data_IF_320593609881
#
_entry.id   IF_320593609881
#
_cell.length_a   1.000
_cell.length_b   1.000
_cell.length_c   1.000
_cell.angle_alpha   90.00
_cell.angle_beta   90.00
_cell.angle_gamma   90.00
#
_symmetry.space_group_name_H-M   'P 1'
#
loop_
_entity.id
_entity.type
_entity.pdbx_description
1 polymer ?
#
# COMPACT_ATOMS: atom_id res chain seq x y z
N UNK A 1 -7.25 12.38 -3.71
CA UNK A 1 -6.96 10.70 -3.19
C UNK A 1 -6.00 10.73 -4.20
N UNK A 2 -4.72 10.16 -3.68
CA UNK A 2 -3.49 9.58 -5.17
C UNK A 2 -3.50 8.18 -5.00
N UNK A 3 -4.85 7.67 -4.95
CA UNK A 3 -4.62 5.66 -4.53
C UNK A 3 -6.29 5.45 -5.51
N UNK A 4 -6.61 4.10 -5.56
CA UNK A 4 -7.53 4.23 -6.38
C UNK A 4 -7.72 4.42 -7.70
N UNK A 5 -6.67 4.26 -8.70
CA UNK A 5 -6.51 5.12 -9.89
C UNK A 5 -7.54 3.98 -10.79
N UNK A 6 -6.84 2.27 -10.23
CA UNK A 6 -7.63 1.23 -10.75
C UNK A 6 -7.53 0.51 -9.78
N UNK A 7 -8.63 -0.60 -10.62
CA UNK A 7 -8.85 -1.42 -9.45
C UNK A 7 -10.29 -2.72 -10.54
N UNK A 8 -10.64 -3.79 -9.48
CA UNK A 8 -11.60 -4.25 -10.69
C UNK A 8 -13.09 -3.51 -10.96
N UNK A 9 -13.29 -3.06 -10.81
CA UNK A 9 -14.55 -1.71 -11.32
C UNK A 9 -13.89 -1.38 -12.84
N UNK A 10 -12.58 -1.25 -13.09
CA UNK A 10 -11.94 -1.22 -14.41
C UNK A 10 -12.33 -2.58 -15.97
N UNK A 11 -13.33 -3.09 -15.39
CA UNK A 11 -13.77 -4.52 -15.98
C UNK A 11 -15.03 -4.19 -16.18
N UNK A 12 -15.80 -2.98 -16.02
CA UNK A 12 -16.98 -2.27 -16.56
C UNK A 12 -17.01 -1.01 -17.31
N UNK A 13 -15.56 -0.28 -17.67
CA UNK A 13 -15.39 0.93 -17.75
C UNK A 13 -15.02 0.77 -19.00
N UNK A 14 -15.91 1.36 -20.19
CA UNK A 14 -15.43 1.61 -21.64
C UNK A 14 -14.10 1.69 -22.06
N UNK A 15 -13.48 2.83 -21.30
CA UNK A 15 -12.17 3.54 -21.82
C UNK A 15 -10.88 2.59 -21.62
N UNK A 16 -10.99 2.06 -19.81
CA UNK A 16 -10.23 1.04 -19.56
C UNK A 16 -9.92 0.18 -19.67
N UNK A 17 -10.78 -0.33 -19.61
CA UNK A 17 -11.67 -2.46 -19.75
C UNK A 17 -10.85 -3.23 -18.81
N UNK A 18 -11.11 -4.66 -18.88
CA UNK A 18 -10.64 -5.52 -17.63
C UNK A 18 -8.95 -5.74 -17.42
N UNK A 19 -8.10 -4.57 -17.80
CA UNK A 19 -6.73 -4.24 -17.47
C UNK A 19 -5.91 -4.38 -16.35
N UNK A 20 -5.06 -5.05 -16.05
CA UNK A 20 -4.55 -5.07 -14.57
C UNK A 20 -3.43 -4.22 -14.85
N UNK A 21 -3.91 -2.73 -13.65
CA UNK A 21 -3.27 -1.25 -13.87
C UNK A 21 -2.72 -1.33 -12.18
N UNK A 22 -1.79 -0.38 -11.91
CA UNK A 22 -1.20 -0.39 -10.99
C UNK A 22 -2.17 1.37 -10.14
N UNK A 23 -2.59 0.98 -9.03
CA UNK A 23 -3.70 1.78 -8.58
C UNK A 23 -3.25 3.49 -7.93
N UNK A 24 -1.79 3.38 -8.54
CA UNK A 24 -0.86 4.22 -7.20
C UNK A 24 0.24 4.28 -8.34
N UNK A 25 -0.20 4.53 -9.59
CA UNK A 25 0.93 4.97 -10.90
C UNK A 25 1.28 6.28 -10.54
N UNK A 26 2.36 6.42 -10.56
CA UNK A 26 3.08 8.00 -10.25
C UNK A 26 3.26 8.65 -11.64
N UNK A 27 2.44 8.47 -12.65
CA UNK A 27 2.17 9.09 -14.13
C UNK A 27 0.96 9.08 -14.36
N UNK A 28 -0.01 8.86 -13.34
CA UNK A 28 -0.91 9.23 -13.33
C UNK A 28 -1.25 9.75 -12.65
N UNK A 29 -0.75 9.73 -11.18
CA UNK A 29 -0.62 10.74 -9.80
C UNK A 29 -0.48 12.04 -10.47
N UNK A 30 0.38 12.25 -11.54
CA UNK A 30 0.85 13.30 -11.90
C UNK A 30 -0.17 14.29 -12.47
N UNK A 31 -0.53 13.42 -13.46
CA UNK A 31 -1.80 13.67 -14.30
C UNK A 31 -2.88 14.12 -13.89
N UNK A 32 -3.38 13.54 -12.32
CA UNK A 32 -4.34 14.28 -11.62
C UNK A 32 -4.04 15.79 -11.00
N UNK A 33 -2.47 16.02 -10.35
CA UNK A 33 -2.44 17.16 -9.88
C UNK A 33 -2.22 18.22 -10.62
N UNK A 34 -1.53 18.02 -12.06
CA UNK A 34 -2.00 19.28 -12.73
C UNK A 34 -2.82 19.98 -13.33
N UNK A 35 -4.16 18.93 -13.11
CA UNK A 35 -5.55 19.55 -12.85
C UNK A 35 -5.51 20.45 -11.71
N UNK A 36 -4.75 20.36 -10.86
CA UNK A 36 -5.23 21.61 -9.43
C UNK A 36 -4.45 22.79 -10.23
N UNK A 37 -3.54 22.45 -10.51
CA UNK A 37 -2.53 23.40 -10.72
C UNK A 37 -3.32 24.34 -12.09
N UNK A 38 -3.81 24.24 -13.41
CA UNK A 38 -4.13 24.41 -14.12
C UNK A 38 -5.58 25.06 -13.11
N UNK A 39 -6.26 25.47 -12.50
CA UNK A 39 -7.10 25.60 -11.72
C UNK A 39 -6.18 26.95 -10.57
N UNK A 40 -5.34 27.46 -11.01
CA UNK A 40 -4.33 27.81 -9.93
C UNK A 40 -4.65 27.40 -8.42
N UNK A 41 -4.66 26.42 -7.88
CA UNK A 41 -4.24 25.92 -6.90
C UNK A 41 -2.97 25.90 -6.14
N UNK A 42 -2.87 26.86 -5.16
CA UNK A 42 -1.70 26.62 -4.69
C UNK A 42 -0.71 25.07 -4.25
N UNK A 43 0.36 24.65 -4.62
CA UNK A 43 0.54 23.44 -4.34
C UNK A 43 0.98 23.19 -2.96
N UNK A 44 1.30 24.30 -2.02
CA UNK A 44 1.37 23.82 -0.77
C UNK A 44 0.16 23.87 0.46
N UNK A 45 -1.30 23.83 -0.44
CA UNK A 45 -2.24 23.39 0.37
C UNK A 45 -3.07 22.18 -0.01
N UNK A 46 -1.87 21.29 -0.87
CA UNK A 46 -2.09 19.81 -1.26
C UNK A 46 -1.60 19.09 -0.59
N UNK A 47 -2.26 18.05 0.05
CA UNK A 47 -1.50 16.80 0.31
C UNK A 47 -1.72 15.62 0.05
N UNK A 48 -0.80 15.06 -0.83
CA UNK A 48 -0.39 13.55 -1.64
C UNK A 48 -1.44 12.19 -0.76
N UNK A 49 -1.77 11.62 -0.80
CA UNK A 49 -2.21 10.36 -0.16
C UNK A 49 -1.42 9.09 -0.75
N UNK A 50 -0.98 8.48 0.28
CA UNK A 50 0.02 7.15 0.06
C UNK A 50 -0.91 5.91 0.55
N UNK A 51 -1.16 4.80 -0.14
CA UNK A 51 -1.45 3.79 0.14
C UNK A 51 -0.63 2.87 0.80
N UNK A 52 -1.33 2.27 1.84
CA UNK A 52 -0.47 1.16 2.85
C UNK A 52 -0.96 -0.35 2.20
N UNK A 53 -1.61 0.05 1.21
CA UNK A 53 -2.33 -1.43 0.56
C UNK A 53 -2.11 -1.64 -1.25
N UNK A 54 -2.49 -2.77 -1.37
CA UNK A 54 -2.44 -2.89 -3.21
C UNK A 54 -3.94 -3.51 -3.35
N UNK A 55 -3.68 -3.13 -4.91
CA UNK A 55 -5.25 -3.65 -5.59
C UNK A 55 -4.82 -4.77 -5.85
N UNK A 56 -5.16 -5.99 -6.17
CA UNK A 56 -5.30 -7.80 -6.87
C UNK A 56 -6.13 -7.61 -7.88
N UNK A 57 -5.80 -8.79 -8.25
CA UNK A 57 -5.91 -9.41 -9.14
C UNK A 57 -5.73 -10.99 -10.01
N UNK A 58 -6.97 -11.49 -10.71
CA UNK A 58 -6.63 -12.95 -10.80
C UNK A 58 -6.40 -12.65 -12.71
N UNK A 59 -5.39 -12.80 -12.71
CA UNK A 59 -4.38 -12.78 -14.32
C UNK A 59 -5.88 -13.76 -15.20
N UNK A 60 -6.21 -13.11 -16.22
CA UNK A 60 -6.38 -13.98 -17.21
C UNK A 60 -5.91 -15.03 -18.07
N UNK A 61 -4.09 -14.63 -18.31
CA UNK A 61 -3.38 -15.51 -19.22
C UNK A 61 -1.78 -15.74 -18.14
N UNK A 62 -1.83 -16.45 -17.28
CA UNK A 62 -0.65 -16.90 -16.67
C UNK A 62 0.22 -16.22 -17.52
N UNK A 63 0.60 -16.24 -18.58
CA UNK A 63 1.99 -16.01 -19.09
C UNK A 63 2.21 -14.69 -19.36
N UNK A 64 0.66 -13.46 -19.18
CA UNK A 64 0.83 -11.98 -19.54
C UNK A 64 0.70 -11.78 -17.87
N UNK A 65 1.70 -10.98 -17.29
CA UNK A 65 1.58 -10.60 -15.82
C UNK A 65 2.22 -9.34 -15.83
N UNK A 66 2.61 -8.62 -16.66
CA UNK A 66 2.60 -7.19 -16.80
C UNK A 66 1.28 -6.27 -16.32
N UNK A 67 1.86 -5.51 -16.05
CA UNK A 67 0.82 -3.97 -15.76
C UNK A 67 0.13 -3.60 -17.04
N UNK A 68 -1.34 -4.19 -17.53
CA UNK A 68 -1.96 -3.82 -19.13
C UNK A 68 -1.75 -5.20 -19.42
N UNK A 69 -1.99 -6.15 -19.03
CA UNK A 69 -2.36 -7.58 -19.14
C UNK A 69 -3.67 -7.71 -18.68
N UNK A 70 -4.96 -8.49 -19.08
CA UNK A 70 -6.13 -8.92 -18.74
C UNK A 70 -6.37 -9.91 -17.45
N UNK A 71 -7.27 -8.63 -16.63
CA UNK A 71 -7.46 -9.91 -15.55
C UNK A 71 -9.02 -10.60 -15.64
N UNK A 72 -9.31 -11.50 -14.99
CA UNK A 72 -10.39 -12.10 -14.75
C UNK A 72 -11.33 -11.38 -14.06
N UNK A 73 -12.57 -11.20 -14.78
CA UNK A 73 -14.16 -10.50 -14.27
C UNK A 73 -14.13 -11.17 -13.22
N UNK A 74 -14.49 -10.53 -11.66
CA UNK A 74 -15.22 -11.69 -10.68
C UNK A 74 -14.42 -12.17 -9.83
N UNK A 75 -12.78 -12.24 -10.54
CA UNK A 75 -12.27 -13.08 -9.29
C UNK A 75 -10.89 -12.39 -8.93
N UNK A 76 -10.53 -12.19 -7.65
CA UNK A 76 -9.56 -11.46 -7.74
C UNK A 76 -9.13 -11.70 -5.68
N UNK A 77 -7.59 -12.41 -5.59
CA UNK A 77 -7.29 -12.60 -4.08
C UNK A 77 -7.78 -11.58 -3.09
N UNK A 78 -8.00 -11.84 -2.69
CA UNK A 78 -8.32 -11.28 -0.99
C UNK A 78 -7.05 -11.62 0.11
N UNK A 79 -6.87 -11.10 0.95
CA UNK A 79 -5.68 -10.66 1.97
C UNK A 79 -6.42 -11.56 3.12
N UNK A 80 -5.80 -12.07 4.10
CA UNK A 80 -6.36 -12.96 5.21
C UNK A 80 -7.17 -12.11 5.92
N UNK A 81 -6.77 -10.46 6.30
CA UNK A 81 -6.84 -9.77 7.20
C UNK A 81 -8.17 -9.08 6.50
N UNK A 82 -7.68 -8.47 5.07
CA UNK A 82 -8.52 -7.53 4.73
C UNK A 82 -9.74 -7.82 4.17
N UNK A 83 -9.97 -9.49 3.58
CA UNK A 83 -11.09 -10.15 3.29
C UNK A 83 -11.73 -9.10 2.28
N UNK A 84 -11.33 -8.46 1.67
CA UNK A 84 -12.01 -8.13 0.49
C UNK A 84 -12.01 -8.13 -0.77
N UNK A 85 -12.25 -8.73 -1.45
CA UNK A 85 -11.75 -9.45 -3.09
C UNK A 85 -10.91 -7.68 -3.85
N UNK A 86 -9.25 -8.09 -4.10
CA UNK A 86 -9.02 -7.04 -4.77
C UNK A 86 -8.41 -6.06 -3.69
N UNK A 87 -8.50 -6.60 -2.70
CA UNK A 87 -7.38 -5.50 -1.93
C UNK A 87 -6.97 -6.32 -1.00
N UNK A 88 -5.36 -5.91 -1.06
CA UNK A 88 -4.12 -6.41 0.21
C UNK A 88 -3.74 -5.55 0.81
N UNK A 89 -3.74 -5.88 2.18
CA UNK A 89 -2.57 -4.94 3.31
C UNK A 89 -1.21 -4.86 2.69
N UNK A 90 0.15 -4.28 2.99
CA UNK A 90 1.16 -4.06 2.87
C UNK A 90 1.92 -5.51 4.01
N UNK A 91 0.93 -5.47 4.77
CA UNK A 91 1.46 -6.26 5.84
C UNK A 91 1.26 -7.96 5.22
N UNK A 92 0.30 -7.86 4.42
CA UNK A 92 -0.29 -9.34 3.84
C UNK A 92 0.65 -9.60 2.57
N UNK A 93 1.24 -8.51 1.95
CA UNK A 93 2.17 -8.80 0.63
C UNK A 93 3.15 -9.00 0.94
N UNK A 94 3.81 -8.36 2.48
CA UNK A 94 4.88 -8.81 2.71
C UNK A 94 4.94 -10.23 3.08
N UNK A 95 3.37 -10.74 3.48
CA UNK A 95 3.33 -12.23 3.99
C UNK A 95 3.38 -13.07 2.56
N UNK A 96 3.21 -12.72 1.44
CA UNK A 96 3.18 -13.24 0.26
C UNK A 96 4.22 -13.61 -0.70
N UNK A 97 5.17 -12.25 -0.11
CA UNK A 97 6.54 -12.13 -0.81
C UNK A 97 6.96 -13.11 0.31
N UNK A 98 7.55 -13.06 1.15
CA UNK A 98 7.92 -14.30 2.25
C UNK A 98 7.47 -15.65 2.07
N UNK A 99 6.53 -16.08 1.36
CA UNK A 99 6.64 -17.23 0.85
C UNK A 99 6.92 -17.81 -0.88
N UNK A 100 7.46 -16.77 -1.44
CA UNK A 100 8.40 -16.90 -2.63
C UNK A 100 7.33 -16.48 -3.63
N UNK A 101 6.82 -14.83 -3.49
CA UNK A 101 6.53 -14.41 -4.90
C UNK A 101 7.36 -13.83 -5.41
N UNK A 102 7.12 -13.91 -6.72
CA UNK A 102 8.16 -12.61 -7.76
C UNK A 102 7.71 -11.37 -7.88
N UNK A 103 8.67 -10.26 -7.57
CA UNK A 103 8.36 -8.93 -6.94
C UNK A 103 9.59 -8.59 -8.13
N UNK A 104 8.52 -7.71 -9.12
CA UNK A 104 9.10 -6.79 -10.44
C UNK A 104 8.59 -5.30 -9.96
N UNK A 105 9.60 -4.70 -10.28
CA UNK A 105 9.93 -3.14 -9.85
C UNK A 105 9.46 -1.55 -11.49
N UNK A 106 8.39 -1.36 -11.47
CA UNK A 106 8.15 -0.67 -12.56
C UNK A 106 8.15 0.66 -12.37
N UNK A 107 9.53 1.52 -12.66
CA UNK A 107 10.32 2.67 -12.68
C UNK A 107 9.90 3.61 -12.73
N UNK A 108 8.84 4.10 -14.11
CA UNK A 108 8.42 4.88 -14.37
C UNK A 108 7.14 5.47 -13.77
N UNK A 109 5.88 4.10 -13.49
CA UNK A 109 5.10 4.10 -12.29
C UNK A 109 5.56 4.48 -11.34
N UNK A 110 6.82 4.31 -10.47
CA UNK A 110 6.60 4.13 -9.09
C UNK A 110 5.99 3.08 -8.70
N UNK A 111 6.03 1.67 -8.73
CA UNK A 111 5.33 0.77 -8.20
C UNK A 111 5.93 -0.73 -8.33
N UNK A 112 5.63 -1.73 -7.48
CA UNK A 112 5.94 -2.69 -6.96
C UNK A 112 5.06 -3.97 -7.66
N UNK A 113 4.92 -4.24 -8.27
CA UNK A 113 4.11 -5.94 -8.70
C UNK A 113 4.59 -6.71 -8.51
N UNK A 114 3.00 -7.81 -7.39
CA UNK A 114 4.27 -9.26 -6.85
C UNK A 114 2.75 -10.71 -7.31
N UNK A 115 3.57 -11.30 -8.06
CA UNK A 115 2.44 -12.60 -8.60
C UNK A 115 3.44 -13.92 -8.10
N UNK A 116 1.90 -14.54 -8.18
CA UNK A 116 2.42 -15.53 -6.92
C UNK A 116 0.95 -16.59 -7.39
N UNK A 117 1.31 -18.07 -7.26
CA UNK A 117 0.43 -19.02 -7.55
C UNK A 117 -0.31 -18.96 -8.54
N UNK A 118 0.60 -19.10 -9.68
CA UNK A 118 0.23 -18.88 -11.26
C UNK A 118 -0.27 -17.66 -11.99
N UNK A 119 -1.22 -17.26 -11.40
CA UNK A 119 -1.72 -15.76 -12.01
C UNK A 119 -2.29 -15.22 -10.74
N UNK A 120 -1.49 -15.00 -9.57
CA UNK A 120 -1.86 -13.97 -8.74
C UNK A 120 -1.55 -12.40 -9.11
N UNK A 121 -1.92 -11.58 -9.13
CA UNK A 121 -1.05 -10.34 -9.15
C UNK A 121 -2.10 -9.39 -8.15
N UNK A 122 -0.80 -8.42 -7.47
CA UNK A 122 -0.84 -7.45 -6.54
C UNK A 122 -0.09 -6.53 -7.24
N UNK A 123 -0.34 -4.50 -7.30
CA UNK A 123 0.26 -3.82 -7.49
C UNK A 123 0.71 -3.03 -6.31
N UNK A 124 1.42 -2.73 -5.14
CA UNK A 124 1.78 -1.68 -4.52
C UNK A 124 2.70 -0.76 -4.38
N UNK A 125 3.01 0.16 -3.26
CA UNK A 125 3.58 0.58 -2.75
C UNK A 125 4.90 0.19 -1.39
N UNK A 126 6.33 0.06 -1.92
CA UNK A 126 7.12 -0.13 -0.71
C UNK A 126 7.75 0.75 -0.17
N UNK A 127 9.11 0.35 0.28
CA UNK A 127 10.30 1.35 0.77
C UNK A 127 10.92 1.96 -0.30
N UNK A 128 11.10 1.15 -1.84
CA UNK A 128 11.71 2.57 -2.56
C UNK A 128 10.57 3.41 -3.07
N UNK A 129 9.78 2.55 -3.64
CA UNK A 129 8.61 3.83 -4.35
C UNK A 129 7.99 4.74 -3.83
N UNK A 130 7.43 4.41 -2.37
CA UNK A 130 7.12 5.49 -1.15
C UNK A 130 8.50 6.48 -1.01
N UNK A 131 10.04 6.60 -1.14
CA UNK A 131 10.86 7.51 -1.42
C UNK A 131 10.58 7.98 -2.51
N UNK A 132 10.25 7.33 -3.78
CA UNK A 132 10.61 8.47 -5.14
C UNK A 132 9.30 9.07 -5.12
N UNK A 133 7.69 9.03 -4.44
CA UNK A 133 6.31 9.90 -4.28
C UNK A 133 6.95 10.49 -3.41
N UNK A 134 7.84 10.38 -2.12
CA UNK A 134 8.06 11.47 -1.27
C UNK A 134 8.91 12.43 -1.82
N UNK A 135 9.72 11.97 -2.84
CA UNK A 135 10.51 12.98 -3.54
C UNK A 135 9.77 13.83 -4.14
N UNK A 136 9.16 13.05 -5.50
CA UNK A 136 7.92 13.70 -6.38
C UNK A 136 7.40 14.90 -5.91
N UNK A 137 7.00 14.66 -4.29
CA UNK A 137 5.61 15.21 -3.71
C UNK A 137 6.60 16.77 -3.24
N UNK A 138 7.79 16.38 -3.08
CA UNK A 138 9.02 17.25 -2.41
C UNK A 138 9.05 18.42 -3.56
N UNK A 139 9.84 17.69 -4.76
CA UNK A 139 9.79 18.78 -6.17
C UNK A 139 8.84 19.35 -6.67
N UNK A 140 7.03 18.98 -5.80
CA UNK A 140 6.06 19.44 -6.55
C UNK A 140 5.84 20.85 -5.80
N UNK A 141 6.34 20.99 -4.51
CA UNK A 141 6.42 21.89 -3.10
C UNK A 141 4.67 21.45 -2.49
N UNK A 142 4.44 20.30 -2.34
CA UNK A 142 3.05 19.97 -1.85
C UNK A 142 2.97 20.18 -0.63
N UNK A 143 1.90 20.48 0.11
CA UNK A 143 2.36 20.77 1.47
C UNK A 143 2.01 20.04 2.43
N UNK A 144 1.79 18.39 1.90
CA UNK A 144 2.49 17.12 2.85
C UNK A 144 2.49 15.84 2.06
N UNK A 145 2.07 14.81 3.12
CA UNK A 145 1.68 13.54 2.53
C UNK A 145 0.49 12.94 3.88
N UNK A 146 -0.13 12.20 3.14
CA UNK A 146 -1.02 11.63 4.31
C UNK A 146 -1.29 9.94 4.02
N UNK A 147 -1.51 8.92 4.50
CA UNK A 147 -1.58 7.83 4.60
C UNK A 147 -3.01 6.74 5.09
N UNK A 148 -3.16 6.01 3.97
CA UNK A 148 -4.40 5.31 3.85
C UNK A 148 -3.54 3.73 3.69
N UNK A 149 -3.97 2.83 5.01
CA UNK A 149 -4.11 3.20 6.43
C UNK A 149 -3.34 2.80 7.07
N UNK A 150 -2.55 3.28 8.76
CA UNK A 150 -1.98 3.00 9.53
C UNK A 150 -1.97 1.14 9.54
N UNK A 151 -3.12 0.85 9.94
CA UNK A 151 -3.46 -0.41 10.30
C UNK A 151 -2.97 -1.35 9.32
N UNK A 152 -2.69 -1.25 7.69
CA UNK A 152 -2.33 -1.68 6.67
C UNK A 152 -1.17 -2.06 6.78
N UNK A 153 0.26 -2.02 7.29
CA UNK A 153 1.50 -1.53 7.67
C UNK A 153 1.93 -2.86 8.54
N UNK A 154 2.79 -3.36 8.59
CA UNK A 154 3.47 -3.71 9.56
C UNK A 154 4.82 -3.19 10.83
N UNK A 155 4.61 -1.87 10.10
CA UNK A 155 5.50 -0.61 10.83
C UNK A 155 6.76 -0.50 9.77
N UNK A 156 6.84 -1.56 8.68
CA UNK A 156 7.69 -1.12 7.73
C UNK A 156 7.76 -0.05 6.79
N UNK A 157 6.80 0.33 6.46
CA UNK A 157 6.31 1.74 5.55
C UNK A 157 6.11 2.66 6.41
N UNK A 158 5.43 3.03 7.72
CA UNK A 158 5.62 3.98 8.40
C UNK A 158 7.44 4.72 8.99
N UNK A 159 7.75 3.38 8.86
CA UNK A 159 9.39 3.81 8.86
C UNK A 159 10.45 4.03 7.74
N UNK A 160 9.55 3.97 6.62
CA UNK A 160 10.45 4.38 5.22
C UNK A 160 9.73 5.83 5.48
N UNK A 161 8.65 5.93 5.62
CA UNK A 161 8.27 7.26 5.66
C UNK A 161 9.03 8.39 6.11
N UNK A 162 8.97 7.47 7.62
CA UNK A 162 9.58 8.70 8.96
C UNK A 162 11.30 8.92 8.34
N UNK A 163 11.76 7.89 7.91
CA UNK A 163 13.28 7.89 7.18
C UNK A 163 13.67 8.96 5.90
N UNK A 164 12.78 8.80 4.93
CA UNK A 164 12.41 9.94 4.05
C UNK A 164 12.54 11.09 4.37
N UNK A 165 11.29 11.58 5.27
CA UNK A 165 11.12 12.49 5.57
C UNK A 165 12.09 13.37 6.62
N UNK A 166 12.87 12.59 7.22
CA UNK A 166 13.77 13.00 7.86
C UNK A 166 13.53 13.42 9.14
N UNK A 167 12.53 12.10 9.67
CA UNK A 167 11.89 12.13 10.93
C UNK A 167 12.31 10.83 12.10
N UNK A 168 12.56 10.98 12.81
CA UNK A 168 13.13 9.96 13.87
C UNK A 168 11.67 9.46 14.49
N UNK A 169 11.84 8.13 14.38
CA UNK A 169 10.46 7.20 15.04
C UNK A 169 10.85 7.51 16.35
N UNK A 170 9.91 7.46 17.16
CA UNK A 170 9.61 7.87 18.90
C UNK A 170 8.70 6.75 19.14
N UNK A 171 9.14 5.75 19.92
CA UNK A 171 8.53 5.38 20.44
C UNK A 171 7.87 5.53 21.64
N UNK A 172 6.41 5.64 22.36
CA UNK A 172 5.79 6.29 22.64
C UNK A 172 5.54 4.95 23.50
N UNK A 173 5.22 3.96 23.93
CA UNK A 173 5.70 2.93 24.97
C UNK A 173 6.93 2.30 25.00
N UNK A 174 6.97 1.03 25.78
CA UNK A 174 7.67 0.36 26.59
C UNK A 174 8.00 -0.78 25.69
N UNK A 175 7.91 -1.25 24.18
CA UNK A 175 8.57 -1.98 23.04
C UNK A 175 7.61 -2.81 23.31
N UNK A 176 6.87 -3.79 23.40
CA UNK A 176 5.71 -4.75 23.25
C UNK A 176 4.91 -4.79 22.79
N UNK A 177 4.25 -4.59 21.49
CA UNK A 177 3.23 -4.59 20.88
C UNK A 177 3.20 -5.91 19.89
N UNK A 178 3.14 -6.68 20.43
CA UNK A 178 2.46 -8.51 19.99
C UNK A 178 1.52 -7.64 18.60
N UNK A 179 2.00 -7.54 17.25
CA UNK A 179 1.07 -7.66 16.27
C UNK A 179 0.01 -8.58 16.30
N UNK A 180 -1.24 -7.69 16.56
CA UNK A 180 -2.65 -8.63 16.56
C UNK A 180 -2.63 -9.44 14.90
N UNK A 181 -3.18 -10.60 15.12
CA UNK A 181 -3.67 -11.26 14.36
C UNK A 181 -4.96 -10.26 13.20
N UNK A 182 -5.38 -10.55 12.24
CA UNK A 182 -6.29 -9.83 11.43
C UNK A 182 -7.47 -9.22 12.19
N UNK A 183 -7.67 -7.97 12.00
CA UNK A 183 -8.70 -7.07 12.65
C UNK A 183 -10.45 -8.41 13.12
N UNK A 184 -10.49 -8.65 14.29
CA UNK A 184 -11.73 -9.89 14.49
C UNK A 184 -11.42 -11.11 14.51
N UNK A 185 -9.86 -11.40 14.89
CA UNK A 185 -9.53 -12.68 15.10
C UNK A 185 -9.67 -12.75 16.38
N UNK A 186 -9.67 -13.96 17.11
CA UNK A 186 -9.55 -13.89 18.82
C UNK A 186 -7.98 -13.30 19.44
N UNK A 187 -7.65 -13.17 20.45
CA UNK A 187 -6.70 -12.54 20.84
C UNK A 187 -5.87 -13.79 21.01
N UNK A 188 -4.20 -13.15 20.37
CA UNK A 188 -3.45 -14.71 20.43
C UNK A 188 -3.40 -15.00 22.11
N UNK A 189 -3.04 -16.47 22.17
CA UNK A 189 -3.25 -17.53 23.52
C UNK A 189 -1.88 -16.45 24.42
N UNK A 190 -2.34 -16.62 26.00
CA UNK A 190 -1.18 -15.50 26.50
C UNK A 190 -1.14 -13.62 26.32
N UNK A 191 -1.95 -12.94 25.35
CA UNK A 191 -2.13 -12.07 25.29
C UNK A 191 -3.14 -11.32 26.83
N UNK A 192 -2.81 -10.37 27.16
CA UNK A 192 -3.49 -9.53 28.11
C UNK A 192 -5.04 -8.67 27.85
N UNK A 193 -5.37 -9.07 26.34
CA UNK A 193 -6.56 -8.92 25.37
C UNK A 193 -6.28 -6.76 25.47
N UNK A 194 -5.44 -6.83 25.12
CA UNK A 194 -4.93 -5.39 25.73
C UNK A 194 -4.35 -4.85 24.26
N UNK A 195 -4.08 -3.84 23.44
CA UNK A 195 -3.83 -3.35 22.47
C UNK A 195 -2.24 -2.92 23.05
N UNK A 196 -2.40 -2.29 24.14
CA UNK A 196 -1.28 -2.04 24.83
C UNK A 196 -0.55 -2.93 25.80
N UNK A 197 0.61 -3.73 25.69
CA UNK A 197 1.71 -4.38 26.26
C UNK A 197 1.23 -4.10 28.01
N UNK A 198 1.60 -4.96 28.96
CA UNK A 198 2.31 -4.82 29.96
C UNK A 198 3.24 -3.78 30.22
N UNK A 199 2.49 -2.53 30.95
CA UNK A 199 3.76 -2.01 31.66
C UNK A 199 4.58 -2.50 32.26
N UNK A 200 5.89 -2.62 31.97
CA UNK A 200 6.85 -3.30 33.11
C UNK A 200 7.18 -2.21 34.22
N UNK A 201 6.71 -2.68 35.82
CA UNK A 201 7.22 -1.52 36.24
C UNK A 201 8.76 -1.31 36.45
N UNK A 202 8.76 -0.06 35.96
CA UNK A 202 10.36 0.67 36.06
C UNK A 202 10.85 0.09 37.23
N UNK A 203 12.33 -1.32 37.11
CA UNK A 203 12.58 -1.55 38.05
C UNK A 203 13.29 -0.75 38.84
N UNK A 204 13.34 -0.92 40.46
CA UNK A 204 13.95 -0.08 41.43
C UNK A 204 15.44 -0.52 41.54
N UNK A 205 15.74 0.83 40.80
CA UNK A 205 17.23 0.71 41.13
C UNK A 205 17.38 0.77 42.96
#
# INVERSE_FOLDING_TARGET
MAYDIHGLWDAHGKEVGPHALAHTNLTEINMGLELFWRNNINPARVVMGLGFYGRSFTMADPNCMEPGCLFKEGEAPSGECTNVPGVISATEIHGIIKKGATVTFYKDAAVKVATWNTNQWVSWDDVETLKLKIDFANKRCLGGTMVWAVDLDDGTLVEALGNASGKKKQWTSDGIFKPMPCFGKNWPKGSNKTWIGKKEKPKKG
#
